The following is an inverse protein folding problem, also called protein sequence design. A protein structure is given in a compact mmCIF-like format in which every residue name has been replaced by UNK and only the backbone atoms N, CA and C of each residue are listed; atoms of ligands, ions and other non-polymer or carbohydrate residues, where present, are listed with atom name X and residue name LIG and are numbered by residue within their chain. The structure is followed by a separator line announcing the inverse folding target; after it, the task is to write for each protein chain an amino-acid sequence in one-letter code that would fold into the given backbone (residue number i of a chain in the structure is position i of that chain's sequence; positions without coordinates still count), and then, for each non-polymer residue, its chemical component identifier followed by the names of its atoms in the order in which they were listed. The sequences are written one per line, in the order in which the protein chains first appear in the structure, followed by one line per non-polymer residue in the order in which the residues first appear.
data_IF_585317376298
#
_entry.id   IF_585317376298
#
_cell.length_a   1.000
_cell.length_b   1.000
_cell.length_c   1.000
_cell.angle_alpha   90.00
_cell.angle_beta   90.00
_cell.angle_gamma   90.00
#
_symmetry.space_group_name_H-M   'P 1'
#
loop_
_entity.id
_entity.type
_entity.pdbx_description
1 polymer ?
#
# COMPACT_ATOMS: atom_id res chain seq x y z
N UNK A 1 -0.19 16.05 12.31
CA UNK A 1 -0.79 16.51 13.06
C UNK A 1 -0.46 16.50 14.78
N UNK A 2 -0.71 16.84 15.41
CA UNK A 2 -0.37 17.54 17.13
C UNK A 2 -0.79 16.69 17.76
N UNK A 3 -0.19 16.45 19.14
CA UNK A 3 -0.63 15.25 19.84
C UNK A 3 -2.25 15.77 20.32
N UNK A 4 -2.38 17.40 21.00
CA UNK A 4 -3.32 17.62 21.15
C UNK A 4 -5.20 16.93 19.88
N UNK A 5 -4.80 16.75 18.37
CA UNK A 5 -5.77 16.33 17.82
C UNK A 5 -5.63 14.87 17.97
N UNK A 6 -4.58 13.84 17.56
CA UNK A 6 -4.60 12.37 18.25
C UNK A 6 -5.68 12.47 19.44
N UNK A 7 -5.44 12.81 20.43
CA UNK A 7 -6.30 12.86 21.71
C UNK A 7 -7.69 13.38 21.12
N UNK A 8 -8.12 14.03 20.12
CA UNK A 8 -9.39 13.94 19.68
C UNK A 8 -9.78 12.57 19.29
N UNK A 9 -9.11 12.61 18.34
CA UNK A 9 -9.03 10.81 17.34
C UNK A 9 -9.43 9.67 18.51
N UNK A 10 -8.45 9.59 19.39
CA UNK A 10 -8.88 9.02 20.54
C UNK A 10 -10.31 8.89 21.53
N UNK A 11 -11.00 9.93 21.46
CA UNK A 11 -11.57 10.29 22.24
C UNK A 11 -13.31 10.00 21.47
N UNK A 12 -12.52 10.00 19.70
CA UNK A 12 -13.74 9.63 19.22
C UNK A 12 -14.00 8.03 18.93
N UNK A 13 -12.84 7.67 18.59
CA UNK A 13 -12.84 5.92 18.66
C UNK A 13 -13.21 4.75 20.30
N UNK A 14 -13.08 5.77 21.42
CA UNK A 14 -13.27 5.59 22.71
C UNK A 14 -14.99 5.76 23.06
N UNK A 15 -15.30 6.49 22.25
CA UNK A 15 -16.72 6.79 21.95
C UNK A 15 -17.82 5.96 21.36
N UNK A 16 -17.27 5.66 20.18
CA UNK A 16 -17.38 4.35 19.45
C UNK A 16 -17.48 3.03 19.59
N UNK A 17 -16.58 2.96 20.57
CA UNK A 17 -16.11 1.48 20.79
C UNK A 17 -16.28 1.56 22.68
N UNK A 18 -17.12 1.07 23.15
CA UNK A 18 -17.10 0.98 24.20
C UNK A 18 -15.77 -0.03 25.14
N UNK A 19 -15.17 -0.81 24.85
CA UNK A 19 -13.90 -1.56 24.91
C UNK A 19 -12.58 -0.74 24.45
N UNK A 20 -12.90 0.40 24.18
CA UNK A 20 -11.53 0.97 23.74
C UNK A 20 -11.07 1.85 24.51
N UNK A 21 -10.32 1.44 25.50
CA UNK A 21 -9.38 2.48 26.57
C UNK A 21 -8.26 3.75 26.14
N UNK A 22 -8.16 4.47 26.41
CA UNK A 22 -7.14 5.42 26.15
C UNK A 22 -6.49 5.83 27.36
N UNK A 23 -4.93 5.71 27.65
CA UNK A 23 -4.25 6.10 28.36
C UNK A 23 -2.99 7.05 27.81
N UNK A 24 -2.25 7.64 28.20
CA UNK A 24 -1.22 8.85 28.15
C UNK A 24 0.06 7.55 27.33
N UNK A 25 0.03 6.22 27.25
CA UNK A 25 1.20 5.89 26.46
C UNK A 25 0.19 5.28 25.68
N UNK A 26 -1.17 5.28 24.77
CA UNK A 26 -1.52 4.91 24.14
C UNK A 26 -1.50 6.39 23.23
N UNK A 27 -1.68 7.08 24.04
CA UNK A 27 -1.64 8.41 23.11
C UNK A 27 -0.23 8.73 22.45
N UNK A 28 0.71 8.83 23.44
CA UNK A 28 2.12 8.80 22.88
C UNK A 28 2.30 7.85 21.76
N UNK A 29 1.91 6.51 21.15
CA UNK A 29 1.84 5.72 20.31
C UNK A 29 1.27 6.22 19.36
N UNK A 30 -0.31 6.28 19.40
CA UNK A 30 -0.59 6.86 18.47
C UNK A 30 -0.03 8.30 17.60
N UNK A 31 0.26 9.26 18.88
CA UNK A 31 0.81 10.16 17.96
C UNK A 31 2.09 9.58 17.60
N UNK A 32 2.89 9.30 17.89
CA UNK A 32 4.46 8.64 17.24
C UNK A 32 3.65 7.84 15.63
N UNK A 33 2.93 7.29 15.27
CA UNK A 33 2.59 6.43 14.50
C UNK A 33 1.89 7.04 13.15
N UNK A 34 1.03 8.40 13.24
CA UNK A 34 -0.09 9.05 13.00
C UNK A 34 0.57 10.30 12.66
N UNK A 35 1.64 10.86 13.54
CA UNK A 35 1.68 12.60 13.68
C UNK A 35 2.88 12.84 12.02
N UNK A 36 2.65 12.00 11.30
CA UNK A 36 3.19 12.76 9.94
C UNK A 36 1.63 12.62 9.05
N UNK A 37 0.40 12.46 9.20
CA UNK A 37 -0.89 12.46 8.56
C UNK A 37 -1.30 13.32 8.68
N UNK A 38 -2.19 14.09 8.30
CA UNK A 38 -3.04 15.56 8.52
C UNK A 38 -4.32 15.16 9.17
N UNK A 39 -4.61 16.02 10.43
CA UNK A 39 -5.78 15.76 11.24
C UNK A 39 -6.91 15.65 10.46
N UNK A 40 -7.33 16.22 9.56
CA UNK A 40 -8.33 16.02 8.39
C UNK A 40 -8.32 15.06 7.73
N UNK A 41 -7.65 14.15 6.77
CA UNK A 41 -7.06 13.16 6.89
C UNK A 41 -7.28 11.92 7.50
N UNK A 42 -6.69 12.15 8.87
CA UNK A 42 -6.82 11.24 9.82
C UNK A 42 -8.40 10.66 10.74
N UNK A 43 -8.90 12.21 10.65
CA UNK A 43 -9.96 12.12 11.32
C UNK A 43 -11.30 11.43 10.06
N UNK A 44 -11.25 11.68 8.76
CA UNK A 44 -12.08 11.04 7.79
C UNK A 44 -11.76 9.20 7.65
N UNK A 45 -10.33 9.10 7.53
CA UNK A 45 -10.32 7.66 8.37
C UNK A 45 -10.84 6.88 8.96
N UNK A 46 -10.89 7.71 10.74
CA UNK A 46 -11.77 7.58 11.82
C UNK A 46 -12.93 7.23 11.44
N UNK A 47 -13.79 8.13 10.82
CA UNK A 47 -14.73 8.42 10.92
C UNK A 47 -15.54 7.08 9.50
N UNK A 48 -14.97 6.91 9.22
CA UNK A 48 -14.60 5.82 7.72
C UNK A 48 -14.80 4.30 8.29
N UNK A 49 -13.22 4.18 9.16
CA UNK A 49 -13.22 3.12 9.66
C UNK A 49 -14.79 3.00 11.11
N UNK A 50 -15.46 3.84 11.37
CA UNK A 50 -16.56 3.64 12.48
C UNK A 50 -17.52 2.82 11.62
N UNK A 51 -18.22 3.67 10.60
CA UNK A 51 -19.17 2.99 9.47
C UNK A 51 -19.04 1.57 9.11
N UNK A 52 -17.97 1.30 8.86
CA UNK A 52 -17.28 -0.01 8.24
C UNK A 52 -17.53 -1.45 9.22
N UNK A 53 -16.55 -0.53 10.24
CA UNK A 53 -15.75 -1.68 11.35
C UNK A 53 -16.92 -1.89 12.87
N UNK A 54 -17.58 -3.32 13.35
CA UNK A 54 -17.55 -3.15 14.54
C UNK A 54 -16.73 -3.33 15.56
N UNK A 55 -15.33 -3.77 15.01
CA UNK A 55 -14.22 -3.91 16.07
C UNK A 55 -13.23 -2.56 16.18
N UNK A 56 -12.90 -2.02 17.72
CA UNK A 56 -11.78 -1.20 17.19
C UNK A 56 -10.78 -1.19 16.45
N UNK A 57 -10.27 -0.10 16.20
CA UNK A 57 -9.42 -0.42 15.20
C UNK A 57 -7.74 -0.14 15.80
N UNK A 58 -6.87 -1.03 15.04
CA UNK A 58 -5.39 -0.40 15.42
C UNK A 58 -4.72 0.80 14.47
N UNK A 59 -4.10 0.66 14.84
CA UNK A 59 -3.32 2.11 13.80
C UNK A 59 -2.95 1.57 12.68
N UNK A 60 -2.79 0.51 11.99
CA UNK A 60 -2.62 0.11 10.76
C UNK A 60 -3.85 0.28 10.12
N UNK A 61 -5.27 -0.43 10.37
CA UNK A 61 -6.35 -0.12 10.27
C UNK A 61 -6.43 1.60 9.52
N UNK A 62 -6.29 2.50 10.57
CA UNK A 62 -6.52 3.91 10.51
C UNK A 62 -5.73 4.21 9.43
N UNK A 63 -4.38 4.05 9.32
CA UNK A 63 -3.20 4.14 8.03
C UNK A 63 -3.80 3.69 6.88
N UNK A 64 -4.72 2.41 6.90
CA UNK A 64 -4.90 1.41 5.02
C UNK A 64 -6.65 2.62 4.96
N UNK A 65 -7.15 3.57 5.68
CA UNK A 65 -7.97 4.07 5.97
C UNK A 65 -7.98 5.15 4.78
N UNK A 66 -6.66 5.46 5.59
CA UNK A 66 -5.88 6.86 5.38
C UNK A 66 -5.51 6.50 3.49
N UNK A 67 -4.84 5.79 3.71
CA UNK A 67 -4.48 5.36 2.16
C UNK A 67 -5.37 4.90 1.32
N UNK A 68 -6.36 4.56 1.78
CA UNK A 68 -8.05 4.37 0.41
C UNK A 68 -8.33 5.51 0.16
N UNK A 69 -8.49 6.95 1.34
CA UNK A 69 -8.91 8.09 1.05
C UNK A 69 -7.91 8.93 -0.01
N UNK A 70 -6.57 8.57 0.12
CA UNK A 70 -5.67 9.77 -0.88
C UNK A 70 -5.95 8.58 -2.50
N UNK A 71 -5.97 7.14 -2.57
CA UNK A 71 -5.91 6.99 -3.12
C UNK A 71 -7.39 7.18 -4.22
N UNK A 72 -8.13 7.14 -3.62
CA UNK A 72 -9.89 6.99 -3.65
C UNK A 72 -10.83 5.82 -4.72
N UNK A 73 -10.84 6.50 -5.97
CA UNK A 73 -11.27 5.65 -6.70
C UNK A 73 -10.69 5.09 -7.92
N UNK A 74 -9.07 5.81 -7.72
CA UNK A 74 -7.83 6.25 -8.67
C UNK A 74 -7.28 4.65 -8.94
N UNK A 75 -7.40 3.74 -7.31
CA UNK A 75 -6.88 2.41 -7.77
C UNK A 75 -7.28 1.31 -8.78
N UNK A 76 -6.33 1.52 -10.00
CA UNK A 76 -6.29 0.30 -10.98
C UNK A 76 -6.75 -1.07 -10.10
N UNK A 77 -7.28 -1.95 -9.67
CA UNK A 77 -7.82 -3.47 -9.94
C UNK A 77 -7.11 -4.15 -11.08
N UNK A 78 -6.66 -4.96 -10.07
CA UNK A 78 -5.52 -6.13 -11.19
C UNK A 78 -6.05 -6.38 -12.52
N UNK A 79 -7.93 -6.50 -12.35
CA UNK A 79 -8.79 -6.66 -13.61
C UNK A 79 -8.74 -5.36 -14.90
N UNK A 80 -8.70 -4.23 -13.95
CA UNK A 80 -8.43 -3.09 -15.36
C UNK A 80 -7.04 -3.50 -15.45
N UNK A 81 -6.28 -3.38 -14.85
CA UNK A 81 -4.82 -3.02 -15.25
C UNK A 81 -4.83 -4.37 -16.48
N UNK A 82 -5.34 -5.67 -16.20
CA UNK A 82 -5.27 -6.54 -17.27
C UNK A 82 -6.03 -6.03 -18.52
N UNK A 83 -6.91 -5.31 -18.42
CA UNK A 83 -7.72 -4.70 -19.23
C UNK A 83 -7.14 -3.83 -20.17
N UNK A 84 -6.03 -2.90 -19.39
CA UNK A 84 -4.68 -2.54 -20.71
C UNK A 84 -3.99 -3.61 -21.05
N UNK A 85 -3.47 -4.56 -20.36
CA UNK A 85 -2.75 -5.46 -21.75
C UNK A 85 -3.66 -6.35 -22.80
N UNK A 86 -4.91 -6.30 -22.44
CA UNK A 86 -5.68 -7.12 -23.84
C UNK A 86 -6.10 -5.96 -24.83
N UNK A 87 -5.77 -4.71 -24.36
CA UNK A 87 -5.92 -3.52 -25.35
C UNK A 87 -4.67 -3.32 -25.66
N UNK A 88 -3.33 -3.32 -25.62
CA UNK A 88 -2.54 -3.28 -26.02
C UNK A 88 -2.17 -4.32 -27.37
N UNK A 89 -2.43 -5.50 -26.50
CA UNK A 89 -2.44 -6.77 -27.29
C UNK A 89 -2.90 -6.67 -28.65
N UNK A 90 -4.00 -6.17 -28.75
CA UNK A 90 -4.75 -5.68 -29.74
C UNK A 90 -4.50 -4.64 -30.45
N UNK A 91 -3.94 -3.31 -29.63
CA UNK A 91 -3.41 -2.21 -30.83
C UNK A 91 -1.73 -2.15 -31.05
N UNK A 92 -1.10 -2.85 -30.51
CA UNK A 92 0.26 -3.25 -30.54
C UNK A 92 0.99 -4.12 -31.62
N UNK A 93 0.55 -5.64 -30.98
CA UNK A 93 0.68 -6.75 -31.15
C UNK A 93 1.91 -7.23 -30.16
N UNK A 94 2.23 -8.41 -31.08
CA UNK A 94 3.96 -9.00 -30.55
C UNK A 94 5.01 -7.99 -30.73
N UNK A 95 5.40 -7.29 -32.19
CA UNK A 95 6.31 -6.80 -32.57
C UNK A 95 6.51 -5.36 -32.02
N UNK A 96 5.69 -4.75 -31.40
CA UNK A 96 5.63 -3.22 -30.84
C UNK A 96 5.54 -2.62 -29.20
N UNK A 97 6.51 -3.54 -28.84
CA UNK A 97 6.50 -4.18 -27.51
C UNK A 97 7.00 -2.38 -26.56
N UNK A 98 7.60 -1.50 -26.95
CA UNK A 98 8.30 -0.27 -26.70
C UNK A 98 6.67 1.08 -26.53
N UNK A 99 6.27 0.40 -27.11
CA UNK A 99 5.02 1.17 -27.70
C UNK A 99 3.95 0.96 -26.49
N UNK A 100 3.23 -0.93 -26.57
CA UNK A 100 2.65 -1.29 -26.17
C UNK A 100 3.13 -0.80 -24.47
N UNK A 101 4.39 -1.23 -23.88
CA UNK A 101 4.37 -0.31 -22.49
C UNK A 101 3.94 0.52 -22.05
N UNK A 102 3.97 2.12 -23.06
CA UNK A 102 4.10 3.15 -23.06
C UNK A 102 2.65 3.72 -22.63
N UNK A 103 1.74 2.27 -23.02
CA UNK A 103 0.48 2.60 -23.75
C UNK A 103 -0.20 2.10 -21.62
N UNK A 104 0.40 1.65 -21.13
CA UNK A 104 0.06 0.75 -19.84
C UNK A 104 0.28 1.85 -18.44
N UNK A 105 -0.61 1.33 -17.41
CA UNK A 105 -0.15 2.08 -16.32
C UNK A 105 1.60 1.50 -15.90
N UNK A 106 2.08 2.74 -15.01
CA UNK A 106 3.82 1.79 -14.80
C UNK A 106 3.86 0.66 -13.84
N UNK A 107 2.29 0.10 -13.23
CA UNK A 107 2.95 -1.24 -12.88
C UNK A 107 1.95 -2.49 -13.57
N UNK A 108 1.29 -1.70 -14.22
CA UNK A 108 0.84 -3.02 -15.59
C UNK A 108 2.17 -3.29 -16.20
N UNK A 109 2.96 -2.43 -16.89
CA UNK A 109 4.29 -2.35 -17.27
C UNK A 109 5.36 -3.19 -16.41
N UNK A 110 5.28 -2.69 -15.57
CA UNK A 110 6.29 -3.61 -14.53
C UNK A 110 5.88 -5.10 -14.78
N UNK A 111 4.40 -5.51 -14.43
CA UNK A 111 4.47 -7.03 -14.24
C UNK A 111 4.33 -7.43 -15.83
N UNK A 112 3.74 -7.08 -17.03
CA UNK A 112 3.87 -7.74 -18.30
C UNK A 112 5.19 -7.60 -18.63
N UNK A 113 7.01 -6.64 -18.06
CA UNK A 113 8.32 -6.80 -18.31
C UNK A 113 8.48 -7.99 -17.68
N UNK A 114 8.17 -8.43 -16.41
CA UNK A 114 8.42 -9.71 -15.41
C UNK A 114 7.98 -10.91 -16.30
N UNK A 115 6.80 -10.40 -16.46
CA UNK A 115 5.82 -12.15 -17.34
C UNK A 115 6.64 -12.76 -19.32
N UNK A 116 7.32 -11.30 -19.35
CA UNK A 116 7.41 -11.31 -20.78
C UNK A 116 6.28 -10.87 -22.18
N UNK A 117 6.69 -9.94 -22.69
CA UNK A 117 5.54 -9.20 -23.70
C UNK A 117 5.24 -10.68 -24.95
N UNK A 118 6.37 -11.27 -25.47
CA UNK A 118 6.28 -12.27 -26.24
C UNK A 118 5.43 -13.65 -26.10
N UNK A 119 5.63 -14.03 -24.02
CA UNK A 119 5.11 -14.72 -23.95
C UNK A 119 3.87 -14.56 -23.61
N UNK A 120 3.28 -13.47 -23.44
CA UNK A 120 1.51 -13.24 -23.19
C UNK A 120 1.19 -13.08 -24.69
N UNK A 121 1.97 -12.22 -25.32
CA UNK A 121 1.23 -12.58 -26.99
C UNK A 121 1.55 -13.80 -27.52
N UNK A 122 2.07 -14.59 -27.24
CA UNK A 122 2.21 -16.05 -28.47
C UNK A 122 1.67 -17.48 -27.68
N UNK A 123 1.21 -16.74 -25.94
CA UNK A 123 0.63 -18.04 -25.00
C UNK A 123 -0.65 -18.27 -25.62
N UNK A 124 -0.86 -20.04 -25.99
CA UNK A 124 -2.39 -20.31 -26.46
C UNK A 124 -3.30 -20.34 -25.44
N UNK A 125 -2.76 -20.43 -24.18
CA UNK A 125 -4.21 -20.19 -23.16
C UNK A 125 -3.73 -18.95 -22.12
N UNK A 126 -4.34 -17.79 -22.57
CA UNK A 126 -4.20 -16.65 -21.57
C UNK A 126 -5.19 -16.42 -20.33
N UNK A 127 -5.69 -17.20 -20.24
CA UNK A 127 -6.55 -17.38 -18.73
C UNK A 127 -5.69 -17.91 -17.91
N UNK A 128 -4.32 -18.60 -18.04
CA UNK A 128 -3.47 -19.02 -16.96
C UNK A 128 -2.51 -18.08 -17.07
N UNK A 129 -2.03 -17.20 -18.25
CA UNK A 129 -1.08 -15.94 -17.82
C UNK A 129 -2.10 -14.24 -17.07
N UNK A 130 -3.18 -14.87 -17.69
CA UNK A 130 -4.22 -13.65 -16.35
C UNK A 130 -4.20 -13.70 -15.15
N UNK A 131 -4.16 -15.31 -14.83
CA UNK A 131 -4.07 -15.86 -13.29
C UNK A 131 -2.58 -15.34 -12.56
N UNK A 132 -1.58 -15.74 -13.68
CA UNK A 132 -0.22 -15.02 -13.23
C UNK A 132 -0.14 -14.04 -12.86
N UNK A 133 -0.52 -12.91 -14.05
CA UNK A 133 -0.53 -11.74 -14.14
C UNK A 133 -1.09 -10.90 -12.69
N UNK A 134 -2.47 -11.62 -12.49
CA UNK A 134 -3.16 -10.91 -11.25
C UNK A 134 -2.57 -11.29 -10.00
N UNK A 135 -2.26 -12.56 -9.88
CA UNK A 135 -1.25 -12.48 -8.79
C UNK A 135 -0.10 -11.97 -8.40
N UNK A 136 0.80 -11.77 -9.59
CA UNK A 136 2.26 -10.36 -9.42
C UNK A 136 2.14 -9.48 -9.33
N UNK A 137 0.53 -8.57 -9.44
CA UNK A 137 0.24 -7.54 -9.77
C UNK A 137 -0.26 -7.44 -8.41
N UNK A 138 -1.01 -7.88 -7.75
CA UNK A 138 -1.17 -8.06 -6.44
C UNK A 138 -0.33 -7.84 -5.34
N UNK A 139 1.04 -8.96 -5.76
CA UNK A 139 2.34 -8.50 -4.73
C UNK A 139 2.85 -7.58 -4.55
N UNK A 140 2.87 -6.72 -5.89
CA UNK A 140 3.53 -5.14 -5.85
C UNK A 140 2.75 -4.31 -5.46
N UNK A 141 1.09 -4.19 -5.69
CA UNK A 141 0.16 -3.49 -4.87
C UNK A 141 0.59 -4.17 -3.24
N UNK A 142 0.41 -4.80 -2.84
CA UNK A 142 0.61 -5.09 -1.43
C UNK A 142 1.65 -4.54 -0.61
N UNK A 143 2.90 -4.54 -2.03
CA UNK A 143 4.49 -4.01 -1.58
C UNK A 143 4.04 -2.03 -1.22
N UNK A 144 3.32 -1.55 -2.72
CA UNK A 144 3.66 -0.55 -2.63
C UNK A 144 2.71 -0.32 -1.44
N UNK A 145 1.92 -0.66 -1.23
CA UNK A 145 0.93 -0.11 -0.10
C UNK A 145 1.46 -0.12 1.07
N UNK A 146 2.03 -1.58 1.45
CA UNK A 146 2.93 -1.46 2.71
C UNK A 146 3.72 -0.37 2.78
N UNK A 147 4.65 -0.06 1.78
CA UNK A 147 5.67 0.85 1.80
C UNK A 147 5.22 2.03 1.73
N UNK A 148 3.77 2.88 1.35
CA UNK A 148 3.12 4.12 1.36
C UNK A 148 2.25 4.05 3.04
N UNK A 149 1.95 2.82 3.85
CA UNK A 149 1.39 2.61 5.30
C UNK A 149 2.46 3.32 6.14
N UNK A 150 3.97 2.86 5.91
CA UNK A 150 4.75 3.10 7.12
C UNK A 150 5.35 4.46 7.52
N UNK A 151 5.44 5.06 8.53
CA UNK A 151 5.53 6.28 8.97
C UNK A 151 7.12 6.91 8.58
N UNK A 152 7.66 7.82 7.68
CA UNK A 152 9.08 7.89 7.71
C UNK A 152 9.72 7.79 8.82
N UNK A 153 9.85 7.93 10.17
CA UNK A 153 10.43 8.15 10.67
C UNK A 153 10.93 6.36 11.42
N UNK A 154 9.83 5.68 10.94
CA UNK A 154 9.86 3.99 11.62
C UNK A 154 10.64 3.27 10.20
N UNK A 155 10.33 3.92 9.25
CA UNK A 155 11.33 3.63 8.17
C UNK A 155 12.94 3.81 7.97
N UNK A 156 13.46 4.75 8.79
CA UNK A 156 14.20 5.76 8.61
C UNK A 156 14.91 4.73 9.79
N UNK A 157 14.21 4.06 10.81
CA UNK A 157 14.83 3.68 12.38
C UNK A 157 15.45 1.93 12.11
N UNK A 158 14.38 1.37 10.95
CA UNK A 158 14.29 0.35 10.36
C UNK A 158 15.57 0.37 9.65
N UNK A 159 16.24 1.17 9.07
CA UNK A 159 17.47 1.63 7.75
C UNK A 159 18.72 1.36 8.92
N UNK A 160 18.60 2.08 9.60
CA UNK A 160 19.69 2.28 10.75
C UNK A 160 20.10 1.27 11.52
N UNK A 161 18.73 0.38 12.19
CA UNK A 161 18.70 -0.64 13.24
C UNK A 161 19.46 -1.72 12.32
N UNK A 162 19.12 -1.53 10.65
CA UNK A 162 19.42 -2.72 9.70
C UNK A 162 21.32 -2.93 9.52
N UNK A 163 21.57 -1.39 9.03
CA UNK A 163 22.81 -0.98 9.33
C UNK A 163 24.07 -1.25 10.06
N UNK A 164 23.75 -0.91 11.46
CA UNK A 164 24.09 -1.08 12.64
C UNK A 164 24.48 -2.57 12.61
N UNK A 165 23.64 -3.90 12.50
CA UNK A 165 24.35 -5.03 12.31
C UNK A 165 24.97 -5.63 11.52
N UNK A 166 24.66 -5.16 10.37
CA UNK A 166 26.13 -5.41 9.18
C UNK A 166 27.24 -4.62 9.32
N UNK A 167 27.37 -3.92 10.04
CA UNK A 167 28.59 -3.52 10.44
C UNK A 167 29.38 -4.14 11.80
N UNK A 168 28.37 -4.49 12.58
CA UNK A 168 28.92 -5.58 14.28
C UNK A 168 29.38 -6.65 13.66
N UNK A 169 28.20 -7.30 12.20
CA UNK A 169 28.16 -8.49 11.90
C UNK A 169 30.11 -8.58 11.16
N UNK A 170 30.64 -7.07 10.17
CA UNK A 170 31.98 -7.22 9.59
C UNK A 170 32.83 -6.99 10.93
N UNK A 171 32.51 -6.37 12.17
CA UNK A 171 33.47 -5.91 13.22
C UNK A 171 34.15 -7.50 13.60
N UNK A 172 33.08 -8.69 13.34
CA UNK A 172 33.83 -9.68 13.71
C UNK A 172 34.26 -10.35 12.74
N UNK A 173 34.52 -10.36 11.83
CA UNK A 173 35.05 -11.72 10.74
C UNK A 173 36.25 -10.39 10.29
N UNK A 174 36.62 -9.42 11.03
CA UNK A 174 37.85 -9.03 10.69
C UNK A 174 39.07 -8.68 12.05
#
# INVERSE_FOLDING_TARGET
MVKSEVAKLLAVLAAAYSKFEVNDIKLQLWYEMLSDISYEAAQCAVKKYICERSFPPSIADIREAVADIYDGDNVKDAGAAWGEVVKCIRDYGMYRFDEALLNMSEKTAMVVKQISWSEICLCENLSVIRGQFMKMYEILEKRERGDKLMPQGVREQIKRVAMKRNDDEAKLIG
#
